data_IF_064586253637
#
_entry.id   IF_064586253637
#
_cell.length_a   1.000
_cell.length_b   1.000
_cell.length_c   1.000
_cell.angle_alpha   90.00
_cell.angle_beta   90.00
_cell.angle_gamma   90.00
#
_symmetry.space_group_name_H-M   'P 1'
#
loop_
_entity.id
_entity.type
_entity.pdbx_description
1 polymer ?
#
# COMPACT_ATOMS: atom_id res chain seq x y z
N UNK A 1 12.29 -3.86 11.61
CA UNK A 1 13.04 -3.69 10.62
C UNK A 1 14.50 -3.76 9.81
N UNK A 2 14.62 -2.56 10.70
CA UNK A 2 16.45 -2.18 10.76
C UNK A 2 17.26 -3.69 11.20
N UNK A 3 16.86 -4.10 12.42
CA UNK A 3 17.68 -5.22 12.79
C UNK A 3 17.72 -6.55 11.89
N UNK A 4 16.55 -6.97 11.45
CA UNK A 4 16.07 -8.37 10.56
C UNK A 4 16.26 -8.29 9.23
N UNK A 5 16.43 -6.83 8.55
CA UNK A 5 16.15 -6.65 7.46
C UNK A 5 17.16 -5.40 6.95
N UNK A 6 16.55 -4.27 6.28
CA UNK A 6 17.33 -3.06 6.58
C UNK A 6 16.31 -2.06 5.91
N UNK A 7 16.64 -0.75 6.52
CA UNK A 7 16.01 0.57 5.93
C UNK A 7 16.68 1.42 4.85
N UNK A 8 18.09 0.39 4.34
CA UNK A 8 18.38 1.39 3.56
C UNK A 8 18.23 0.84 1.97
N UNK A 9 17.66 2.55 1.12
CA UNK A 9 17.30 1.76 -0.26
C UNK A 9 18.34 1.12 -1.24
N UNK A 10 19.96 1.37 -0.70
CA UNK A 10 21.06 0.61 -1.44
C UNK A 10 20.96 -0.19 -1.32
N UNK A 11 21.10 -1.08 0.11
CA UNK A 11 20.69 -2.20 0.46
C UNK A 11 19.39 -3.23 0.03
N UNK A 12 18.70 -3.02 0.44
CA UNK A 12 17.55 -3.72 -0.17
C UNK A 12 16.27 -3.12 -1.01
N UNK A 13 16.57 -1.92 -1.55
CA UNK A 13 15.38 -1.31 -2.64
C UNK A 13 14.48 -0.24 -1.64
N UNK A 14 13.95 0.19 -2.65
CA UNK A 14 13.03 1.43 -1.97
C UNK A 14 11.80 0.33 -0.75
N UNK A 15 11.84 -0.85 -0.84
CA UNK A 15 11.21 -1.67 0.00
C UNK A 15 11.50 -1.62 1.30
N UNK A 16 12.71 -1.82 1.61
CA UNK A 16 13.53 -1.17 2.61
C UNK A 16 13.22 0.53 3.31
N UNK A 17 13.42 1.32 2.71
CA UNK A 17 13.27 2.58 3.04
C UNK A 17 12.07 3.06 2.75
N UNK A 18 11.27 3.37 1.72
CA UNK A 18 9.88 3.88 1.54
C UNK A 18 8.86 2.71 2.32
N UNK A 19 9.29 1.86 1.76
CA UNK A 19 8.16 0.41 3.02
C UNK A 19 8.54 0.99 4.50
N UNK A 20 9.72 0.87 5.35
CA UNK A 20 10.10 0.91 6.32
C UNK A 20 9.22 2.37 6.97
N UNK A 21 9.26 3.30 5.65
CA UNK A 21 8.85 4.89 6.56
C UNK A 21 7.51 4.93 6.21
N UNK A 22 6.21 4.47 5.48
CA UNK A 22 5.07 4.16 5.04
C UNK A 22 4.70 3.17 6.17
N UNK A 23 5.04 2.30 6.92
CA UNK A 23 4.85 1.51 7.79
C UNK A 23 5.11 1.95 9.37
N UNK A 24 6.06 3.03 9.69
CA UNK A 24 6.20 3.22 10.64
C UNK A 24 4.87 4.63 10.82
N UNK A 25 4.65 5.10 9.44
CA UNK A 25 3.76 6.29 9.36
C UNK A 25 2.11 5.80 9.36
N UNK A 26 1.82 5.17 8.93
CA UNK A 26 0.78 4.21 8.75
C UNK A 26 0.39 3.72 11.05
N UNK A 27 1.45 2.82 11.24
CA UNK A 27 1.28 2.28 12.93
C UNK A 27 1.14 3.86 13.65
N UNK A 28 1.50 4.64 12.98
CA UNK A 28 1.74 6.30 14.10
C UNK A 28 0.11 7.18 13.78
N UNK A 29 0.38 6.58 12.74
CA UNK A 29 -1.20 7.43 12.15
C UNK A 29 -2.44 7.16 13.07
N UNK A 30 -2.18 5.30 13.06
CA UNK A 30 -3.56 4.36 13.81
C UNK A 30 -3.56 4.89 15.28
N UNK A 31 -2.41 4.71 15.56
CA UNK A 31 -2.20 5.08 17.62
C UNK A 31 -2.67 6.21 17.40
N UNK A 32 -2.37 7.79 16.63
CA UNK A 32 -2.80 8.79 16.87
C UNK A 32 -3.93 8.89 17.09
N UNK A 33 -5.33 8.09 15.80
CA UNK A 33 -6.66 8.48 16.05
C UNK A 33 -6.89 7.08 17.17
N UNK A 34 -6.45 6.27 17.51
CA UNK A 34 -6.94 5.75 18.61
C UNK A 34 -7.01 4.42 18.68
N UNK A 35 -6.31 3.45 18.02
CA UNK A 35 -6.43 2.45 16.93
C UNK A 35 -5.67 1.63 18.50
N UNK A 36 -6.01 0.18 18.63
CA UNK A 36 -5.74 -0.66 19.40
C UNK A 36 -4.62 -1.36 18.93
N UNK A 37 -3.61 -1.72 19.44
CA UNK A 37 -2.38 -2.25 19.51
C UNK A 37 -2.47 -3.31 17.93
N UNK A 38 -3.35 -3.92 18.31
CA UNK A 38 -3.44 -5.05 17.10
C UNK A 38 -4.00 -4.19 15.43
N UNK A 39 -4.65 -2.87 15.28
CA UNK A 39 -5.04 -2.09 14.30
C UNK A 39 -3.74 -1.23 14.14
N UNK A 40 -3.04 -1.10 14.97
CA UNK A 40 -1.42 -0.23 14.66
C UNK A 40 -0.55 -1.25 14.07
N UNK A 41 -0.46 -3.07 14.44
CA UNK A 41 0.48 -3.69 13.96
C UNK A 41 -0.14 -3.80 12.72
N UNK A 42 -1.64 -4.29 12.02
CA UNK A 42 -2.09 -4.38 10.71
C UNK A 42 -1.41 -3.13 10.26
N UNK A 43 -2.11 -1.83 10.61
CA UNK A 43 -1.56 -0.93 9.56
C UNK A 43 -0.27 -0.78 9.03
N UNK A 44 0.54 -1.03 10.14
CA UNK A 44 2.17 -1.08 9.99
C UNK A 44 2.60 -2.25 8.54
N UNK A 45 1.62 -3.17 9.16
CA UNK A 45 2.02 -4.64 8.22
C UNK A 45 1.29 -4.31 6.52
N UNK A 46 0.19 -3.72 6.61
CA UNK A 46 -0.74 -3.43 5.08
C UNK A 46 0.30 -2.67 4.16
N UNK A 47 0.85 -1.35 4.80
CA UNK A 47 1.82 -0.19 4.35
C UNK A 47 3.04 -0.71 3.92
N UNK A 48 3.30 -1.60 4.53
CA UNK A 48 4.91 -2.56 4.28
C UNK A 48 4.39 -3.38 3.34
N UNK A 49 4.03 -4.18 3.10
CA UNK A 49 3.45 -5.30 1.72
C UNK A 49 3.13 -4.44 0.27
N UNK A 50 2.55 -3.24 0.91
CA UNK A 50 2.40 -2.75 -0.45
C UNK A 50 3.73 -2.10 -1.20
N UNK A 51 5.02 -2.34 -0.51
CA UNK A 51 6.54 -1.84 -0.58
C UNK A 51 6.97 -3.11 -1.43
N UNK A 52 6.76 -4.26 -0.98
CA UNK A 52 7.77 -5.57 -1.05
C UNK A 52 8.08 -5.84 -2.64
N UNK A 53 9.10 -5.78 -3.20
CA UNK A 53 9.71 -5.66 -4.43
C UNK A 53 10.37 -4.99 -5.08
N UNK A 54 9.95 -3.82 -4.29
CA UNK A 54 10.56 -2.41 -5.16
C UNK A 54 12.15 -2.53 -5.25
N UNK A 55 12.80 -2.49 -6.43
CA UNK A 55 13.91 -1.96 -6.38
C UNK A 55 14.49 -0.88 -6.69
N UNK A 56 15.85 -0.42 -6.15
CA UNK A 56 16.27 0.68 -6.05
C UNK A 56 17.16 0.97 -7.23
N UNK A 57 17.64 1.51 -8.52
CA UNK A 57 17.14 1.69 -10.09
C UNK A 57 17.33 2.95 -10.12
N UNK A 58 17.31 4.23 -9.41
CA UNK A 58 16.99 5.67 -10.26
C UNK A 58 17.49 5.88 -11.72
N UNK A 59 16.29 6.56 -12.34
CA UNK A 59 17.17 7.06 -13.68
C UNK A 59 18.21 8.16 -13.68
N UNK A 60 19.39 7.37 -14.41
CA UNK A 60 21.20 8.08 -14.35
C UNK A 60 21.47 7.99 -12.97
N UNK A 61 21.20 7.61 -12.14
CA UNK A 61 21.47 7.21 -10.75
C UNK A 61 21.21 8.44 -9.70
N UNK A 62 20.16 9.37 -10.75
CA UNK A 62 19.77 10.76 -10.02
C UNK A 62 18.26 9.91 -8.64
N UNK A 63 18.58 10.59 -7.75
CA UNK A 63 16.99 10.36 -6.49
C UNK A 63 15.98 11.09 -7.02
N UNK A 64 15.36 11.05 -8.31
CA UNK A 64 14.54 11.75 -8.69
C UNK A 64 13.14 11.07 -9.23
N UNK A 65 13.60 10.18 -10.31
CA UNK A 65 12.73 9.20 -10.87
C UNK A 65 12.85 7.71 -10.57
N UNK A 66 11.99 7.12 -10.01
CA UNK A 66 10.45 6.96 -9.46
C UNK A 66 10.43 7.94 -8.00
N UNK A 67 12.04 8.28 -7.29
CA UNK A 67 12.10 8.27 -6.19
C UNK A 67 11.09 9.50 -5.43
N UNK A 68 10.81 10.78 -6.22
CA UNK A 68 9.66 11.23 -5.66
C UNK A 68 8.28 10.97 -5.35
N UNK A 69 7.92 10.45 -6.98
CA UNK A 69 6.57 9.92 -6.95
C UNK A 69 6.49 8.60 -5.58
N UNK A 70 7.85 7.76 -5.66
CA UNK A 70 7.28 6.73 -4.34
C UNK A 70 7.48 7.55 -2.79
N UNK A 71 7.93 8.34 -2.83
CA UNK A 71 7.60 9.08 -1.67
C UNK A 71 6.35 9.45 -1.13
N UNK A 72 5.63 10.23 -2.26
CA UNK A 72 4.56 10.61 -2.10
C UNK A 72 3.30 10.22 -2.35
N UNK A 73 3.33 8.53 -3.25
CA UNK A 73 2.66 7.68 -2.88
C UNK A 73 2.77 6.78 -1.73
N UNK A 74 4.13 6.83 -1.13
CA UNK A 74 3.98 6.08 0.19
C UNK A 74 3.21 6.42 1.17
N UNK A 75 3.59 8.15 1.10
CA UNK A 75 2.13 9.02 2.26
C UNK A 75 1.09 8.57 1.74
N UNK A 76 0.50 8.33 1.05
CA UNK A 76 -0.76 8.03 0.63
C UNK A 76 -1.16 7.17 0.98
N UNK A 77 -0.15 5.91 0.86
CA UNK A 77 -0.76 4.59 1.38
C UNK A 77 -0.51 4.51 3.27
N UNK A 78 0.24 5.07 3.78
CA UNK A 78 0.34 4.78 4.96
C UNK A 78 -1.19 5.33 5.28
N UNK A 79 -1.31 6.27 5.11
CA UNK A 79 -2.82 7.11 5.31
C UNK A 79 -3.86 5.72 5.28
N UNK A 80 -4.02 5.65 3.98
CA UNK A 80 -5.09 4.66 3.21
C UNK A 80 -4.61 3.36 4.71
N UNK A 81 -3.31 2.67 4.97
CA UNK A 81 -3.39 1.94 5.77
C UNK A 81 -4.00 2.11 7.39
N UNK A 82 -3.82 3.25 7.61
CA UNK A 82 -4.40 3.52 9.39
C UNK A 82 -5.60 3.95 8.97
N UNK A 83 -6.46 3.54 8.25
CA UNK A 83 -7.91 4.24 7.86
C UNK A 83 -8.85 3.21 7.21
N UNK A 84 -8.03 1.52 7.86
CA UNK A 84 -8.20 0.03 6.96
C UNK A 84 -9.49 -0.29 7.32
N UNK A 85 -10.32 0.13 8.91
CA UNK A 85 -11.57 -0.19 9.15
C UNK A 85 -12.66 0.74 8.47
N UNK A 86 -12.67 1.87 8.07
CA UNK A 86 -13.47 2.74 6.97
C UNK A 86 -13.37 1.66 5.83
N UNK A 87 -12.03 1.72 5.17
CA UNK A 87 -12.03 1.07 3.71
C UNK A 87 -12.34 -0.22 3.52
N UNK A 88 -12.45 -0.90 4.91
CA UNK A 88 -12.92 -1.96 4.59
C UNK A 88 -14.85 -1.85 4.87
N UNK A 89 -15.53 -1.62 5.34
CA UNK A 89 -16.86 -0.92 5.49
C UNK A 89 -16.98 -0.60 4.10
N UNK A 90 -16.55 -0.08 3.82
CA UNK A 90 -16.87 0.76 2.57
C UNK A 90 -16.32 -0.18 1.02
N UNK A 91 -15.97 -1.14 1.27
CA UNK A 91 -15.54 -2.21 0.37
C UNK A 91 -16.40 -3.49 0.67
N UNK A 92 -17.09 -3.15 1.69
CA UNK A 92 -18.14 -4.53 2.05
C UNK A 92 -19.43 -3.64 1.37
N UNK A 93 -19.77 -2.09 1.53
CA UNK A 93 -20.62 -1.79 1.15
C UNK A 93 -21.05 -1.56 -0.54
N UNK A 94 -19.70 -1.13 -0.99
CA UNK A 94 -19.36 -1.35 -2.55
C UNK A 94 -19.66 -2.77 -2.89
N UNK A 95 -19.62 -3.72 -2.59
CA UNK A 95 -19.40 -5.29 -3.08
C UNK A 95 -21.00 -5.65 -2.87
N UNK A 96 -21.87 -5.00 -1.84
CA UNK A 96 -23.33 -5.00 -2.19
C UNK A 96 -23.98 -4.23 -2.61
N UNK A 97 -23.78 -3.01 -3.20
CA UNK A 97 -24.29 -2.45 -4.64
C UNK A 97 -23.71 -2.69 -5.80
N UNK A 98 -22.64 -3.40 -6.12
CA UNK A 98 -22.18 -3.97 -6.82
C UNK A 98 -22.91 -4.65 -7.92
N UNK A 99 -23.22 -4.58 -8.82
CA UNK A 99 -24.14 -5.13 -9.81
C UNK A 99 -23.74 -6.63 -10.25
N UNK A 100 -23.87 -7.97 -10.40
CA UNK A 100 -23.47 -8.85 -10.72
C UNK A 100 -23.03 -9.13 -12.14
N UNK A 101 -23.36 -8.27 -12.68
CA UNK A 101 -22.53 -8.52 -13.95
C UNK A 101 -20.75 -7.81 -13.91
N UNK A 102 -20.32 -7.29 -13.25
CA UNK A 102 -19.20 -6.21 -12.22
C UNK A 102 -18.42 -6.95 -11.73
N UNK A 103 -19.01 -8.03 -11.19
CA UNK A 103 -17.96 -9.53 -10.22
C UNK A 103 -17.10 -10.20 -11.11
N UNK A 104 -16.44 -10.81 -10.20
CA UNK A 104 -15.22 -11.94 -10.79
C UNK A 104 -15.82 -12.60 -11.67
N UNK A 105 -16.90 -13.70 -11.90
CA UNK A 105 -17.41 -14.25 -12.61
C UNK A 105 -18.64 -13.91 -13.74
N UNK A 106 -18.15 -12.19 -13.91
CA UNK A 106 -19.42 -11.87 -14.23
C UNK A 106 -19.51 -11.54 -15.95
N UNK A 107 -20.79 -11.92 -16.99
CA UNK A 107 -20.29 -11.53 -18.42
C UNK A 107 -20.82 -9.75 -18.59
N UNK A 108 -19.78 -9.11 -18.05
CA UNK A 108 -19.69 -7.57 -18.26
C UNK A 108 -17.69 -7.17 -17.96
N UNK A 109 -18.42 -5.99 -18.35
CA UNK A 109 -16.92 -5.03 -17.69
C UNK A 109 -15.67 -5.20 -18.47
N UNK A 110 -14.91 -5.42 -17.44
CA UNK A 110 -13.55 -5.55 -18.39
C UNK A 110 -13.23 -6.78 -18.90
N UNK A 111 -14.13 -7.93 -18.08
CA UNK A 111 -13.68 -9.31 -18.52
C UNK A 111 -14.64 -9.58 -20.32
N UNK A 112 -15.21 -8.20 -20.65
CA UNK A 112 -15.93 -8.46 -22.06
C UNK A 112 -15.40 -7.46 -22.98
N UNK A 113 -14.81 -6.67 -22.60
CA UNK A 113 -14.50 -4.97 -23.19
C UNK A 113 -13.47 -5.06 -23.20
N UNK A 114 -12.42 -5.87 -22.86
CA UNK A 114 -10.80 -6.59 -23.20
C UNK A 114 -10.38 -7.37 -23.84
N UNK A 115 -10.73 -7.62 -24.63
CA UNK A 115 -10.14 -9.39 -25.35
C UNK A 115 -8.78 -9.64 -25.40
N UNK A 116 -8.16 -10.69 -25.06
CA UNK A 116 -7.07 -10.94 -25.20
C UNK A 116 -6.24 -10.69 -23.47
N UNK A 117 -7.25 -10.34 -22.38
CA UNK A 117 -6.69 -10.89 -20.77
C UNK A 117 -6.84 -11.73 -20.36
#
# INVERSE_FOLDING_TARGET
IKHNASISGAEVGCQGEVGSAASMAAAGLCAALGGTNEQVENAAEIALEHHLGMTCDPVGGLVQVPCIERNGLGAIKAVSAASLDNCIEAMRQTGIDMNDRYKETSQGGLAVNLPGC
#
